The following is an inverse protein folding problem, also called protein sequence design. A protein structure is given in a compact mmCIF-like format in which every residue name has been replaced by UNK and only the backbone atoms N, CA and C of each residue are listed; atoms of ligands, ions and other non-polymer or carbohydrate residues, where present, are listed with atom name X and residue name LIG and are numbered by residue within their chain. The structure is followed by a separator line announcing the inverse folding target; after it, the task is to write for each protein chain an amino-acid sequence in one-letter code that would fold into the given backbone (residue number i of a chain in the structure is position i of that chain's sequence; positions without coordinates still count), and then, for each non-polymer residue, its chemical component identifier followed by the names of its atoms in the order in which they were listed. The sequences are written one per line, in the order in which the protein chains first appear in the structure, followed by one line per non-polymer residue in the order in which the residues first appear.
data_IF_398648282506
#
_entry.id   IF_398648282506
#
_cell.length_a   1.000
_cell.length_b   1.000
_cell.length_c   1.000
_cell.angle_alpha   90.00
_cell.angle_beta   90.00
_cell.angle_gamma   90.00
#
_symmetry.space_group_name_H-M   'P 1'
#
loop_
_entity.id
_entity.type
_entity.pdbx_description
1 polymer ?
#
# COMPACT_ATOMS: atom_id res chain seq x y z
N UNK A 1 -33.97 37.91 -20.73
CA UNK A 1 -32.87 37.35 -21.26
C UNK A 1 -33.67 35.91 -21.38
N UNK A 2 -33.44 35.23 -22.90
CA UNK A 2 -34.45 33.98 -22.92
C UNK A 2 -33.45 32.89 -21.67
N UNK A 3 -34.71 32.35 -21.36
CA UNK A 3 -34.25 31.27 -19.99
C UNK A 3 -33.39 30.15 -20.72
N UNK A 4 -33.18 30.21 -21.87
CA UNK A 4 -32.43 29.13 -22.49
C UNK A 4 -31.21 29.44 -22.52
N UNK A 5 -30.36 31.30 -22.37
CA UNK A 5 -29.34 31.26 -22.63
C UNK A 5 -28.70 31.76 -20.99
N UNK A 6 -29.56 32.02 -20.57
CA UNK A 6 -29.14 31.83 -18.59
C UNK A 6 -29.12 30.33 -18.19
N UNK A 7 -29.67 29.39 -19.03
CA UNK A 7 -29.62 27.99 -18.23
C UNK A 7 -27.73 27.48 -19.11
N UNK A 8 -27.67 27.89 -20.40
CA UNK A 8 -26.64 27.52 -21.35
C UNK A 8 -25.11 28.36 -20.52
N UNK A 9 -25.12 29.34 -20.02
CA UNK A 9 -24.27 29.73 -19.19
C UNK A 9 -23.87 29.63 -18.03
N UNK A 10 -25.46 29.07 -17.16
CA UNK A 10 -25.03 28.35 -16.07
C UNK A 10 -24.44 27.69 -15.85
N UNK A 11 -24.91 26.43 -16.93
CA UNK A 11 -24.13 25.09 -17.21
C UNK A 11 -22.55 25.31 -17.61
N UNK A 12 -22.29 26.32 -18.59
CA UNK A 12 -20.98 26.62 -18.83
C UNK A 12 -20.23 26.86 -17.63
N UNK A 13 -20.89 27.99 -16.80
CA UNK A 13 -19.49 27.63 -15.36
C UNK A 13 -19.60 27.27 -14.42
N UNK A 14 -20.93 26.01 -14.57
CA UNK A 14 -20.94 25.07 -13.60
C UNK A 14 -19.64 24.25 -14.02
N UNK A 15 -19.46 24.17 -15.62
CA UNK A 15 -18.57 23.00 -16.07
C UNK A 15 -16.82 23.50 -15.73
N UNK A 16 -16.60 24.97 -15.89
CA UNK A 16 -15.97 25.16 -15.17
C UNK A 16 -15.63 24.81 -13.77
N UNK A 17 -16.16 25.65 -12.93
CA UNK A 17 -16.15 25.02 -11.72
C UNK A 17 -16.27 23.58 -11.24
N UNK A 18 -16.59 22.34 -12.02
CA UNK A 18 -15.90 21.35 -11.84
C UNK A 18 -14.85 20.86 -12.36
N UNK A 19 -14.37 21.45 -13.01
CA UNK A 19 -12.98 21.46 -14.10
C UNK A 19 -11.90 21.69 -12.70
N UNK A 20 -11.70 23.22 -12.13
CA UNK A 20 -11.37 23.42 -11.41
C UNK A 20 -10.91 23.62 -10.10
N UNK A 21 -12.09 22.65 -9.39
CA UNK A 21 -12.26 22.58 -8.06
C UNK A 21 -11.76 21.39 -7.57
N UNK A 22 -11.88 20.07 -8.82
CA UNK A 22 -11.17 19.02 -8.65
C UNK A 22 -9.36 19.09 -8.14
N UNK A 23 -9.05 19.31 -8.72
CA UNK A 23 -7.79 19.97 -9.19
C UNK A 23 -6.91 20.29 -7.96
N UNK A 24 -7.96 20.85 -7.12
CA UNK A 24 -7.29 21.57 -5.71
C UNK A 24 -7.23 20.59 -4.70
N UNK A 25 -8.07 18.78 -5.06
CA UNK A 25 -7.74 18.22 -4.04
C UNK A 25 -6.69 17.64 -4.18
N UNK A 26 -5.30 17.23 -3.44
CA UNK A 26 -4.23 16.56 -4.18
C UNK A 26 -4.70 15.29 -3.86
N UNK A 27 -4.30 14.21 -4.95
CA UNK A 27 -4.45 12.68 -4.31
C UNK A 27 -3.41 12.83 -3.41
N UNK A 28 -3.50 12.43 -2.48
CA UNK A 28 -2.84 12.19 -0.85
C UNK A 28 -2.18 10.94 -1.44
N UNK A 29 -1.04 10.82 -1.16
CA UNK A 29 -0.13 9.63 -1.06
C UNK A 29 -0.93 8.56 0.17
N UNK A 30 -1.20 7.26 -0.15
CA UNK A 30 -1.14 6.60 0.60
C UNK A 30 0.41 5.63 1.15
N UNK A 31 0.37 5.32 1.91
CA UNK A 31 1.11 4.35 3.12
C UNK A 31 0.84 2.63 3.01
N UNK A 32 1.57 2.05 2.23
CA UNK A 32 0.92 0.24 1.94
C UNK A 32 1.66 -0.57 3.04
N UNK A 33 1.31 -1.66 3.20
CA UNK A 33 1.71 -2.46 4.22
C UNK A 33 1.33 -3.70 3.42
N UNK A 34 2.69 -4.84 3.26
CA UNK A 34 2.03 -5.59 2.19
C UNK A 34 2.96 -7.19 3.13
N UNK A 35 2.20 -8.06 3.76
CA UNK A 35 2.41 -9.03 4.56
C UNK A 35 2.25 -10.22 3.56
N UNK A 36 2.68 -10.40 1.90
CA UNK A 36 2.78 -11.29 1.02
C UNK A 36 3.81 -11.81 0.77
N UNK A 37 4.97 -10.92 1.25
CA UNK A 37 6.58 -11.27 1.06
C UNK A 37 7.06 -12.46 2.15
N UNK A 38 7.33 -13.47 1.76
CA UNK A 38 7.97 -14.45 2.69
C UNK A 38 9.41 -14.16 2.32
N UNK A 39 9.84 -14.48 4.22
CA UNK A 39 11.71 -14.65 4.48
C UNK A 39 11.95 -16.30 4.43
N UNK A 40 12.21 -16.81 3.62
CA UNK A 40 12.64 -18.54 4.26
C UNK A 40 14.15 -18.51 4.53
N UNK A 41 14.66 -17.47 5.11
CA UNK A 41 16.09 -17.34 5.67
C UNK A 41 15.80 -17.57 7.07
N UNK A 42 16.96 -18.06 8.16
CA UNK A 42 16.77 -18.00 9.20
C UNK A 42 17.39 -16.56 9.94
N UNK A 43 17.05 -16.33 11.10
CA UNK A 43 16.95 -14.81 11.69
C UNK A 43 18.93 -14.37 11.28
N UNK A 44 19.91 -15.38 11.43
CA UNK A 44 21.20 -14.73 11.36
C UNK A 44 21.88 -14.02 9.63
N UNK A 45 20.92 -15.09 9.17
CA UNK A 45 21.25 -15.02 7.54
C UNK A 45 20.42 -13.85 7.06
N UNK A 46 19.43 -13.47 7.60
CA UNK A 46 18.04 -12.16 7.77
C UNK A 46 19.25 -11.17 7.88
N UNK A 47 19.79 -11.16 9.17
CA UNK A 47 20.27 -9.75 9.42
C UNK A 47 21.70 -9.57 8.77
N UNK A 48 22.40 -10.43 8.15
CA UNK A 48 23.40 -10.58 7.22
C UNK A 48 22.63 -10.08 5.95
N UNK A 49 22.15 -10.28 5.64
CA UNK A 49 21.53 -10.12 4.46
C UNK A 49 21.16 -8.63 4.41
N UNK A 50 20.80 -7.82 5.71
CA UNK A 50 20.45 -5.80 5.99
C UNK A 50 18.84 -6.13 6.22
N UNK A 51 18.14 -7.06 6.57
CA UNK A 51 16.60 -7.02 6.98
C UNK A 51 16.64 -6.92 8.80
N UNK A 52 15.92 -5.88 8.84
CA UNK A 52 15.93 -5.32 10.04
C UNK A 52 14.41 -6.04 11.03
N UNK A 53 14.82 -7.02 11.49
CA UNK A 53 14.37 -7.91 12.04
C UNK A 53 13.80 -6.98 14.02
N UNK A 54 12.59 -7.04 14.15
CA UNK A 54 11.68 -6.78 15.46
C UNK A 54 11.01 -7.62 15.65
N UNK A 55 10.86 -7.47 17.15
CA UNK A 55 9.65 -8.46 18.18
C UNK A 55 8.54 -8.06 17.91
N UNK A 56 7.34 -8.57 17.99
CA UNK A 56 6.03 -7.88 17.72
C UNK A 56 5.43 -7.25 18.58
N UNK A 57 5.84 -7.56 20.49
CA UNK A 57 6.51 -7.12 21.81
C UNK A 57 6.93 -5.67 21.73
N UNK A 58 8.05 -5.48 20.83
CA UNK A 58 8.84 -4.16 20.99
C UNK A 58 8.20 -3.06 19.83
N UNK A 59 6.93 -3.27 18.89
CA UNK A 59 5.82 -2.35 17.69
C UNK A 59 5.31 -1.44 18.93
N UNK A 60 5.42 -0.62 18.73
CA UNK A 60 4.21 0.68 19.04
C UNK A 60 2.43 0.21 18.97
N UNK A 61 1.68 0.57 19.42
CA UNK A 61 0.80 -0.32 19.25
C UNK A 61 -0.13 0.29 18.01
N UNK A 62 0.50 1.81 17.41
CA UNK A 62 0.18 1.62 16.41
C UNK A 62 0.83 0.88 14.87
N UNK A 63 2.33 0.34 14.99
CA UNK A 63 3.03 -0.70 14.23
C UNK A 63 1.87 -1.94 14.69
N UNK A 64 2.00 -2.17 15.50
CA UNK A 64 0.93 -3.31 15.67
C UNK A 64 -0.60 -3.29 15.29
N UNK A 65 -0.83 -2.42 15.43
CA UNK A 65 -2.77 -2.24 14.82
C UNK A 65 -1.85 -2.51 12.89
N UNK A 66 -1.35 -1.78 12.68
CA UNK A 66 -0.77 -1.98 11.12
C UNK A 66 -0.81 -2.86 10.52
N UNK A 67 -0.17 -3.73 11.11
CA UNK A 67 0.95 -5.36 10.77
C UNK A 67 -0.92 -6.08 10.99
N UNK A 68 -1.30 -6.23 12.18
CA UNK A 68 -2.61 -7.38 12.46
C UNK A 68 -3.81 -6.47 11.18
N UNK A 69 -4.04 -5.10 10.94
CA UNK A 69 -4.93 -5.47 10.05
C UNK A 69 -4.44 -5.88 8.15
N UNK A 70 -2.90 -5.64 8.50
CA UNK A 70 -2.10 -5.96 7.18
C UNK A 70 -2.60 -7.60 6.64
N UNK A 71 -2.79 -8.13 7.99
CA UNK A 71 -2.52 -9.74 8.04
C UNK A 71 -4.21 -10.38 7.54
N UNK A 72 -5.61 -9.04 8.36
CA UNK A 72 -6.38 -9.11 8.53
C UNK A 72 -7.32 -9.17 6.63
N UNK A 73 -6.41 -8.49 6.22
CA UNK A 73 -6.94 -7.84 4.57
C UNK A 73 -5.98 -8.56 3.49
N UNK A 74 -5.94 -9.87 4.08
CA UNK A 74 -5.03 -10.70 2.80
C UNK A 74 -3.82 -10.15 2.33
N UNK A 75 -3.05 -9.65 3.42
CA UNK A 75 -1.52 -9.32 3.31
C UNK A 75 -1.54 -7.48 2.83
N UNK A 76 -2.85 -6.84 2.32
CA UNK A 76 -2.48 -6.09 1.86
C UNK A 76 -3.40 -4.74 3.00
N UNK A 77 -2.86 -3.97 3.26
CA UNK A 77 -3.57 -2.77 4.50
C UNK A 77 -2.90 -1.56 3.94
N UNK A 78 -4.01 -0.12 3.57
CA UNK A 78 -3.21 0.81 2.67
C UNK A 78 -4.36 2.18 3.95
N UNK A 79 -3.23 3.11 4.56
CA UNK A 79 -3.53 4.26 5.32
C UNK A 79 -3.40 5.43 4.78
N UNK A 80 -3.69 6.57 5.33
CA UNK A 80 -3.22 7.69 5.11
C UNK A 80 -2.01 7.72 5.88
N UNK A 81 -1.04 9.22 5.00
CA UNK A 81 0.01 9.05 5.09
C UNK A 81 0.40 9.70 6.57
N UNK A 82 -0.68 10.06 7.83
CA UNK A 82 -0.50 10.94 9.02
C UNK A 82 -0.91 9.13 9.74
N UNK A 83 -0.80 8.37 9.29
CA UNK A 83 -1.59 7.11 10.06
C UNK A 83 -0.73 6.06 10.10
N UNK A 84 0.69 5.92 9.25
CA UNK A 84 1.85 5.05 9.11
C UNK A 84 2.59 5.32 11.00
N UNK A 85 3.83 3.97 10.90
CA UNK A 85 4.31 4.13 12.00
C UNK A 85 5.65 4.58 11.81
N UNK A 86 6.28 5.57 12.82
CA UNK A 86 7.44 5.94 12.84
C UNK A 86 8.96 5.01 12.87
N UNK A 87 8.28 3.74 13.23
CA UNK A 87 9.34 2.38 12.97
C UNK A 87 9.15 1.85 11.57
N UNK A 88 8.30 2.30 11.24
CA UNK A 88 8.61 1.35 9.35
C UNK A 88 9.05 2.45 8.97
N UNK A 89 9.61 2.30 7.48
CA UNK A 89 10.30 3.29 6.50
C UNK A 89 9.52 3.25 5.37
N UNK A 90 8.96 3.93 4.83
CA UNK A 90 8.11 4.08 3.44
C UNK A 90 8.28 4.74 2.09
N UNK A 91 9.50 4.38 2.01
CA UNK A 91 10.35 5.03 0.25
C UNK A 91 8.87 4.66 -0.56
N UNK A 92 8.89 5.79 -1.51
CA UNK A 92 8.27 5.79 -2.40
C UNK A 92 9.22 4.68 -3.45
N UNK A 93 8.15 4.51 -4.68
CA UNK A 93 9.11 3.52 -5.50
C UNK A 93 10.28 3.98 -5.91
N UNK A 94 10.33 5.05 -6.47
CA UNK A 94 11.71 5.80 -6.75
C UNK A 94 12.90 5.53 -5.84
N UNK A 95 12.65 5.70 -4.50
CA UNK A 95 13.72 5.21 -3.13
C UNK A 95 14.20 3.97 -3.26
N UNK A 96 12.55 3.18 -3.47
CA UNK A 96 13.11 1.61 -2.90
C UNK A 96 13.91 1.54 -4.72
N UNK A 97 14.12 1.84 -5.53
CA UNK A 97 14.44 1.24 -7.04
C UNK A 97 16.29 1.68 -6.58
N UNK A 98 16.05 3.29 -6.10
CA UNK A 98 17.45 3.50 -6.02
C UNK A 98 18.59 2.87 -4.47
N UNK A 99 17.29 2.16 -3.56
CA UNK A 99 17.73 1.50 -2.66
C UNK A 99 17.98 0.04 -3.36
N UNK A 100 17.20 -0.39 -3.96
CA UNK A 100 18.36 -1.96 -4.61
C UNK A 100 18.95 -1.40 -5.81
N UNK A 101 19.02 -0.50 -6.42
CA UNK A 101 20.13 -0.38 -7.29
C UNK A 101 22.13 -0.18 -6.10
N UNK A 102 21.61 0.47 -5.42
CA UNK A 102 22.59 0.60 -4.36
C UNK A 102 23.26 -0.39 -2.95
N UNK A 103 22.49 -1.46 -3.39
CA UNK A 103 22.52 -2.59 -2.32
C UNK A 103 22.22 -2.13 -0.84
N UNK A 104 21.16 -1.49 -0.55
CA UNK A 104 20.62 -0.72 0.41
C UNK A 104 19.69 -1.36 0.79
N UNK A 105 19.61 -2.69 1.64
CA UNK A 105 18.08 -3.09 1.75
C UNK A 105 17.52 -2.39 3.57
N UNK A 106 17.96 -1.54 3.73
CA UNK A 106 17.55 -1.54 4.88
C UNK A 106 16.70 -0.05 4.28
N UNK A 107 17.15 0.39 3.66
CA UNK A 107 16.30 1.75 2.91
C UNK A 107 14.95 0.98 1.57
N UNK A 108 15.04 -0.54 1.29
CA UNK A 108 13.51 -0.89 0.95
C UNK A 108 12.25 -0.91 1.96
N UNK A 109 12.20 -0.63 2.76
CA UNK A 109 11.32 -0.40 3.72
C UNK A 109 10.76 -1.62 3.76
N UNK A 110 11.60 -2.53 3.89
CA UNK A 110 11.12 -4.01 4.19
C UNK A 110 11.35 -4.30 5.78
N UNK A 111 10.60 -4.95 7.02
CA UNK A 111 10.96 -5.31 8.05
C UNK A 111 10.50 -6.53 8.21
N UNK A 112 10.87 -7.62 9.02
CA UNK A 112 11.09 -8.53 9.42
C UNK A 112 10.21 -8.89 11.05
N UNK A 113 8.94 -8.91 11.32
CA UNK A 113 8.26 -8.76 12.45
C UNK A 113 8.42 -10.57 13.33
N UNK A 114 9.46 -10.69 14.33
CA UNK A 114 9.59 -11.79 14.87
C UNK A 114 7.88 -12.01 15.88
N UNK A 115 7.11 -13.24 15.79
CA UNK A 115 5.87 -13.07 15.98
C UNK A 115 6.01 -14.07 17.83
N UNK A 116 5.35 -13.61 18.49
CA UNK A 116 5.46 -14.08 20.26
C UNK A 116 5.24 -15.41 19.89
N UNK A 117 5.85 -16.49 20.95
CA UNK A 117 5.47 -17.73 20.69
C UNK A 117 4.51 -18.85 20.83
N UNK A 118 3.27 -17.62 21.59
CA UNK A 118 2.49 -17.39 21.59
C UNK A 118 1.75 -16.61 20.85
N UNK A 119 1.44 -16.85 19.31
CA UNK A 119 0.60 -16.25 18.28
C UNK A 119 -0.71 -16.41 17.98
N UNK A 120 -1.63 -17.35 19.01
CA UNK A 120 -2.72 -17.71 18.65
C UNK A 120 -3.84 -17.04 18.58
N UNK A 121 -3.62 -15.60 19.27
CA UNK A 121 -4.15 -14.34 19.28
C UNK A 121 -4.22 -13.38 17.70
N UNK A 122 -2.88 -13.92 17.34
CA UNK A 122 -2.68 -12.87 15.93
C UNK A 122 -3.55 -13.94 14.57
N UNK A 123 -3.84 -12.74 13.50
CA UNK A 123 -3.82 -13.57 12.21
C UNK A 123 -3.01 -14.39 12.13
N UNK A 124 -3.52 -15.62 11.42
CA UNK A 124 -1.76 -16.34 10.24
C UNK A 124 -1.17 -15.14 9.49
N UNK A 125 -0.10 -15.34 9.11
CA UNK A 125 0.97 -14.80 8.15
C UNK A 125 0.27 -15.45 6.85
N UNK A 126 0.15 -14.66 6.26
CA UNK A 126 -0.36 -14.68 4.65
C UNK A 126 0.87 -15.61 3.48
N UNK A 127 2.00 -15.53 4.84
CA UNK A 127 3.03 -16.28 4.09
C UNK A 127 2.79 -17.49 3.26
N UNK A 128 3.67 -17.49 2.02
CA UNK A 128 3.93 -18.97 1.27
C UNK A 128 5.83 -19.30 1.72
N UNK A 129 5.69 -20.27 2.89
CA UNK A 129 6.80 -20.72 2.98
C UNK A 129 7.28 -21.64 1.70
N UNK A 130 7.78 -21.23 1.31
CA UNK A 130 9.15 -22.45 0.07
C UNK A 130 9.82 -22.95 0.88
N UNK A 131 9.01 -24.58 0.70
CA UNK A 131 10.54 -25.39 1.16
C UNK A 131 11.63 -25.56 -0.10
N UNK A 132 13.13 -25.39 0.45
CA UNK A 132 14.31 -25.49 -0.18
C UNK A 132 14.33 -26.65 -0.75
N UNK A 133 14.63 -26.70 -2.15
CA UNK A 133 14.78 -27.60 -3.03
C UNK A 133 15.75 -29.06 -2.61
N UNK A 134 15.50 -30.20 -2.17
CA UNK A 134 16.60 -30.63 -1.39
C UNK A 134 17.74 -31.16 -2.06
N UNK A 135 17.93 -30.95 -3.69
CA UNK A 135 19.23 -31.01 -3.95
C UNK A 135 20.09 -29.62 -3.55
N UNK A 136 19.31 -28.58 -3.25
CA UNK A 136 20.49 -27.47 -2.83
C UNK A 136 21.08 -27.37 -1.63
N UNK A 137 20.75 -28.52 -0.40
CA UNK A 137 20.82 -28.59 0.82
C UNK A 137 20.94 -30.23 1.44
N UNK A 138 22.44 -30.28 1.95
CA UNK A 138 23.24 -31.63 2.53
C UNK A 138 22.09 -31.33 3.96
N UNK A 139 20.84 -30.81 4.08
CA UNK A 139 20.70 -31.09 5.02
C UNK A 139 19.42 -32.14 5.66
N UNK A 140 19.32 -32.81 6.84
CA UNK A 140 18.63 -33.45 7.70
C UNK A 140 17.07 -33.20 7.26
N UNK A 141 16.23 -34.00 7.32
CA UNK A 141 14.83 -33.56 7.40
C UNK A 141 14.54 -32.81 8.79
N UNK A 142 15.32 -33.49 10.06
CA UNK A 142 14.83 -32.75 11.39
C UNK A 142 15.42 -31.10 11.17
N UNK A 143 16.27 -30.73 10.52
CA UNK A 143 17.49 -29.80 9.94
C UNK A 143 16.16 -29.04 9.49
N UNK A 144 15.44 -29.18 8.42
CA UNK A 144 14.63 -28.95 7.27
C UNK A 144 13.55 -28.41 8.28
N UNK A 145 12.81 -29.16 9.19
CA UNK A 145 11.65 -29.20 10.02
C UNK A 145 11.84 -27.87 11.27
N UNK A 146 13.15 -28.13 11.73
CA UNK A 146 13.53 -26.62 12.47
C UNK A 146 13.64 -25.37 11.99
N UNK A 147 14.07 -25.39 10.60
CA UNK A 147 14.14 -24.38 9.53
C UNK A 147 12.91 -23.67 9.39
N UNK A 148 11.93 -24.71 9.10
CA UNK A 148 10.42 -24.55 8.54
C UNK A 148 10.05 -23.70 10.16
N UNK A 149 10.06 -24.55 11.25
CA UNK A 149 9.31 -23.91 12.36
C UNK A 149 9.95 -22.76 12.62
N UNK A 150 11.28 -22.34 12.91
CA UNK A 150 11.85 -21.28 12.82
C UNK A 150 11.37 -20.05 11.85
N UNK A 151 10.92 -20.19 10.64
CA UNK A 151 11.14 -19.59 9.31
C UNK A 151 9.26 -19.09 9.60
N UNK A 152 8.45 -19.52 10.35
CA UNK A 152 7.24 -19.74 10.34
C UNK A 152 6.47 -18.71 11.31
N UNK A 153 7.93 -18.17 12.67
CA UNK A 153 7.88 -17.30 13.27
C UNK A 153 8.08 -16.15 12.85
N UNK A 154 8.95 -15.55 11.73
CA UNK A 154 9.37 -14.34 11.36
C UNK A 154 8.44 -14.21 10.04
N UNK A 155 7.96 -12.89 9.98
CA UNK A 155 6.82 -12.48 9.03
C UNK A 155 7.61 -11.12 8.77
N UNK A 156 8.13 -11.31 7.16
CA UNK A 156 8.33 -10.02 6.49
C UNK A 156 7.09 -9.02 6.19
N UNK A 157 7.16 -8.16 6.50
CA UNK A 157 6.53 -6.85 5.79
C UNK A 157 7.05 -5.81 5.03
N UNK A 158 6.49 -5.78 3.80
CA UNK A 158 7.20 -5.06 2.92
C UNK A 158 6.10 -3.62 3.01
N UNK A 159 6.79 -2.52 3.44
CA UNK A 159 6.19 -1.05 3.19
C UNK A 159 6.73 0.40 2.29
N UNK A 160 5.68 0.68 1.57
CA UNK A 160 6.22 1.82 0.51
C UNK A 160 5.08 2.89 0.43
N UNK A 161 5.47 4.05 -0.17
CA UNK A 161 4.04 4.77 -0.28
C UNK A 161 4.35 4.67 -1.69
N UNK A 162 2.41 5.18 -2.09
CA UNK A 162 1.94 4.67 -3.06
C UNK A 162 1.39 5.73 -3.79
N UNK A 163 0.43 5.98 -4.89
CA UNK A 163 -0.73 6.53 -4.92
C UNK A 163 -1.90 5.79 -4.70
N UNK A 164 -2.49 6.10 -4.17
CA UNK A 164 -4.34 5.49 -4.27
C UNK A 164 -4.87 4.75 -5.40
N UNK A 165 -5.06 3.84 -5.33
CA UNK A 165 -5.82 3.07 -6.38
C UNK A 165 -6.70 3.84 -6.83
N UNK A 166 -6.85 3.32 -8.40
CA UNK A 166 -8.29 4.26 -9.08
C UNK A 166 -9.33 3.88 -8.24
N UNK A 167 -9.76 3.11 -8.04
CA UNK A 167 -11.31 2.77 -7.01
C UNK A 167 -11.19 3.59 -5.83
N UNK A 168 -10.77 4.49 -5.30
CA UNK A 168 -10.56 4.88 -3.68
C UNK A 168 -11.39 6.55 -3.97
N UNK A 169 -12.36 6.82 -3.42
CA UNK A 169 -13.33 7.47 -3.12
C UNK A 169 -12.63 9.00 -3.75
N UNK A 170 -11.81 9.16 -3.39
CA UNK A 170 -11.34 10.52 -3.91
C UNK A 170 -11.13 10.52 -5.58
N UNK A 171 -10.66 9.59 -6.10
CA UNK A 171 -10.42 9.01 -7.39
C UNK A 171 -11.61 9.06 -8.09
N UNK A 172 -12.47 8.18 -7.64
CA UNK A 172 -13.84 8.65 -8.54
C UNK A 172 -14.64 9.65 -8.48
N UNK A 173 -14.65 10.83 -7.19
CA UNK A 173 -15.22 11.72 -6.92
C UNK A 173 -14.35 12.63 -8.24
N UNK A 174 -13.38 12.86 -8.59
CA UNK A 174 -12.26 13.31 -9.85
C UNK A 174 -13.06 12.99 -11.26
N UNK A 175 -13.02 11.87 -11.02
CA UNK A 175 -13.73 11.11 -12.87
C UNK A 175 -15.27 11.82 -12.67
N UNK A 176 -16.12 11.76 -11.47
CA UNK A 176 -17.67 12.18 -11.45
C UNK A 176 -17.47 13.57 -12.03
N UNK A 177 -16.71 14.36 -11.21
CA UNK A 177 -16.28 16.18 -11.70
C UNK A 177 -16.23 16.20 -12.87
N UNK A 178 -14.94 15.42 -14.08
CA UNK A 178 -14.91 15.15 -14.84
C UNK A 178 -15.88 15.10 -15.73
N UNK A 179 -16.84 14.10 -15.71
CA UNK A 179 -17.79 13.41 -16.36
C UNK A 179 -18.75 14.24 -16.74
N UNK A 180 -18.87 14.75 -15.24
CA UNK A 180 -20.56 15.86 -15.10
C UNK A 180 -19.71 17.23 -15.92
N UNK A 181 -18.49 17.42 -15.72
CA UNK A 181 -18.23 19.16 -16.36
C UNK A 181 -18.19 18.71 -18.25
N UNK A 182 -18.05 17.78 -18.76
CA UNK A 182 -18.38 17.49 -20.24
C UNK A 182 -19.47 17.45 -19.93
N UNK A 183 -20.83 16.73 -19.43
CA UNK A 183 -21.98 16.70 -20.00
C UNK A 183 -22.55 17.86 -19.73
N UNK A 184 -22.38 18.62 -18.89
CA UNK A 184 -22.65 20.61 -18.84
C UNK A 184 -21.71 21.08 -19.92
N UNK A 185 -20.58 20.70 -20.37
CA UNK A 185 -20.40 21.80 -21.68
C UNK A 185 -20.89 21.18 -22.66
N UNK A 186 -20.97 20.18 -23.01
CA UNK A 186 -21.83 19.38 -23.66
C UNK A 186 -23.67 20.13 -24.54
N UNK A 187 -24.07 20.14 -23.42
CA UNK A 187 -25.60 20.60 -23.33
C UNK A 187 -26.05 21.89 -23.45
N UNK A 188 -24.87 22.77 -22.57
CA UNK A 188 -24.59 24.00 -22.46
C UNK A 188 -23.86 24.86 -23.71
N UNK A 189 -23.54 24.04 -24.56
CA UNK A 189 -23.08 23.99 -25.70
C UNK A 189 -23.93 24.15 -27.18
N UNK A 190 -24.85 22.49 -26.75
CA UNK A 190 -25.77 22.48 -27.72
C UNK A 190 -27.08 23.67 -27.38
N UNK A 191 -27.38 24.06 -26.62
CA UNK A 191 -28.38 25.34 -25.77
C UNK A 191 -28.08 26.21 -26.31
N UNK A 192 -26.62 26.89 -26.77
CA UNK A 192 -25.98 27.83 -27.21
C UNK A 192 -26.02 27.42 -28.74
N UNK A 193 -25.97 27.32 -28.99
CA UNK A 193 -25.76 26.67 -30.90
C UNK A 193 -27.16 26.05 -31.22
N UNK A 194 -28.15 25.68 -30.58
CA UNK A 194 -29.88 25.62 -31.52
C UNK A 194 -30.33 26.80 -31.88
N UNK A 195 -29.69 28.10 -32.33
CA UNK A 195 -30.28 29.41 -32.56
C UNK A 195 -30.61 29.46 -33.50
#
# INVERSE_FOLDING_TARGET
MNRRNTLGTVLAVLAIVLFTVPAFFPVQPVLVHDTDRSVNAPPEELRQEGYRIVGYENLSSQAQDLYVEALKQDGDYTVPQDQGADEFRYPTRSEARRAYENDNRTALGQVVIKRPADDSGLPRADEYYHEPEPEETNMTEEQLQQRREQAMRYDAMETSTEQPPLGATPQLLRLAAVLFAVLSLGVGGYLFSSK
#
